data_IF_599157052539
#
_entry.id   IF_599157052539
#
_cell.length_a   1.000
_cell.length_b   1.000
_cell.length_c   1.000
_cell.angle_alpha   90.00
_cell.angle_beta   90.00
_cell.angle_gamma   90.00
#
_symmetry.space_group_name_H-M   'P 1'
#
loop_
_entity.id
_entity.type
_entity.pdbx_description
1 polymer ?
#
# COMPACT_ATOMS: atom_id res chain seq x y z
N UNK A 1 57.61 -23.98 38.41
CA UNK A 1 56.73 -25.21 38.16
C UNK A 1 55.42 -25.34 38.43
N UNK A 2 54.20 -24.59 38.34
CA UNK A 2 52.97 -25.06 38.97
C UNK A 2 52.60 -26.57 38.73
N UNK A 3 51.56 -27.07 40.25
CA UNK A 3 51.27 -28.26 39.56
C UNK A 3 50.21 -28.38 39.08
N UNK A 4 49.87 -29.67 38.16
CA UNK A 4 48.33 -29.57 37.74
C UNK A 4 47.37 -30.06 38.07
N UNK A 5 46.63 -29.32 38.44
CA UNK A 5 44.84 -29.92 39.61
C UNK A 5 44.58 -30.97 38.19
N UNK A 6 44.22 -32.10 39.23
CA UNK A 6 43.54 -33.53 38.50
C UNK A 6 41.44 -32.93 38.00
N UNK A 7 41.41 -33.53 36.90
CA UNK A 7 40.29 -33.16 36.21
C UNK A 7 39.04 -34.27 36.89
N UNK A 8 38.36 -33.39 37.77
CA UNK A 8 37.26 -33.96 38.30
C UNK A 8 36.04 -34.96 36.87
N UNK A 9 36.13 -35.72 37.05
CA UNK A 9 35.13 -36.33 36.16
C UNK A 9 34.01 -36.86 36.98
N UNK A 10 32.81 -36.15 36.49
CA UNK A 10 31.29 -36.11 37.07
C UNK A 10 30.45 -37.17 36.86
N UNK A 11 30.22 -37.73 37.97
CA UNK A 11 29.26 -39.06 37.14
C UNK A 11 27.76 -38.23 37.43
N UNK A 12 27.34 -38.19 35.92
CA UNK A 12 26.23 -38.17 35.60
C UNK A 12 25.11 -38.69 36.22
N UNK A 13 24.16 -38.60 37.00
CA UNK A 13 23.47 -39.34 37.88
C UNK A 13 22.13 -39.90 37.18
N UNK A 14 21.25 -41.04 37.39
CA UNK A 14 20.45 -40.72 36.35
C UNK A 14 18.72 -40.32 36.79
N UNK A 15 19.05 -39.16 37.88
CA UNK A 15 17.63 -38.10 37.83
C UNK A 15 17.95 -37.03 36.87
N UNK A 16 19.32 -36.43 36.10
CA UNK A 16 19.23 -35.98 35.13
C UNK A 16 18.69 -36.19 33.76
N UNK A 17 18.63 -37.65 33.42
CA UNK A 17 18.23 -38.67 32.21
C UNK A 17 16.72 -38.62 32.23
N UNK A 18 16.22 -38.01 33.41
CA UNK A 18 14.58 -38.05 33.57
C UNK A 18 14.64 -36.84 33.28
N UNK A 19 15.18 -35.73 33.32
CA UNK A 19 14.50 -34.29 32.84
C UNK A 19 14.34 -34.04 31.30
N UNK A 20 15.67 -34.36 30.57
CA UNK A 20 15.80 -34.56 29.31
C UNK A 20 14.83 -35.26 28.50
N UNK A 21 14.26 -36.27 28.46
CA UNK A 21 13.41 -37.01 28.37
C UNK A 21 11.99 -36.36 28.48
N UNK A 22 11.78 -35.49 29.22
CA UNK A 22 10.34 -34.50 29.27
C UNK A 22 10.48 -33.50 28.45
N UNK A 23 11.61 -32.71 28.06
CA UNK A 23 11.57 -31.47 27.68
C UNK A 23 11.66 -32.21 26.04
N UNK A 24 12.23 -33.14 25.38
CA UNK A 24 12.18 -33.38 24.34
C UNK A 24 10.54 -34.01 24.05
N UNK A 25 9.78 -34.47 24.98
CA UNK A 25 8.33 -34.54 24.62
C UNK A 25 7.68 -33.57 24.80
N UNK A 26 8.10 -32.27 25.58
CA UNK A 26 7.23 -31.15 25.56
C UNK A 26 7.57 -30.24 23.84
N UNK A 27 9.03 -30.31 23.29
CA UNK A 27 9.32 -29.85 22.22
C UNK A 27 8.70 -30.38 20.97
N UNK A 28 7.98 -31.56 21.31
CA UNK A 28 7.31 -32.15 19.90
C UNK A 28 5.97 -31.84 20.01
N UNK A 29 5.34 -31.50 21.33
CA UNK A 29 3.76 -31.21 21.34
C UNK A 29 4.16 -29.40 20.61
N UNK A 30 4.16 -28.76 20.92
CA UNK A 30 4.45 -27.37 20.68
C UNK A 30 4.41 -27.94 19.31
N UNK A 31 5.28 -28.22 18.40
CA UNK A 31 5.65 -28.13 16.72
C UNK A 31 4.22 -28.31 16.14
N UNK A 32 3.78 -30.05 16.53
CA UNK A 32 2.18 -29.99 16.47
C UNK A 32 1.17 -29.05 16.75
N UNK A 33 1.19 -28.56 17.75
CA UNK A 33 0.33 -27.55 18.00
C UNK A 33 0.63 -26.14 16.65
N UNK A 34 2.16 -25.58 16.85
CA UNK A 34 2.29 -24.83 15.45
C UNK A 34 1.69 -25.12 13.93
N UNK A 35 1.98 -26.07 13.93
CA UNK A 35 1.53 -26.75 12.56
C UNK A 35 0.39 -27.37 12.41
N UNK A 36 -0.39 -27.06 13.12
CA UNK A 36 -2.29 -26.76 13.25
C UNK A 36 -2.74 -25.78 13.19
N UNK A 37 -2.12 -24.89 14.02
CA UNK A 37 -2.44 -23.17 13.75
C UNK A 37 -1.91 -22.39 12.40
N UNK A 38 -1.06 -23.05 11.81
CA UNK A 38 -0.27 -22.67 10.54
C UNK A 38 -1.32 -23.55 9.26
N UNK A 39 -1.61 -24.60 9.62
CA UNK A 39 -2.77 -24.99 8.40
C UNK A 39 -4.23 -24.68 8.61
N UNK A 40 -4.72 -24.24 9.65
CA UNK A 40 -5.72 -23.87 10.05
C UNK A 40 -6.00 -22.36 9.63
N UNK A 41 -4.78 -21.28 9.56
CA UNK A 41 -4.30 -19.89 8.96
C UNK A 41 -4.80 -20.03 7.51
N UNK A 42 -3.77 -20.89 6.85
CA UNK A 42 -4.02 -21.55 5.38
C UNK A 42 -5.55 -21.36 5.08
N UNK A 43 -6.06 -22.88 5.57
CA UNK A 43 -7.73 -23.18 5.14
C UNK A 43 -8.42 -21.92 5.46
N UNK A 44 -8.43 -21.10 6.81
CA UNK A 44 -9.25 -19.91 6.81
C UNK A 44 -8.89 -18.95 5.54
N UNK A 45 -7.47 -18.70 5.44
CA UNK A 45 -7.06 -17.64 4.00
C UNK A 45 -7.76 -18.16 2.68
N UNK A 46 -7.85 -19.58 2.90
CA UNK A 46 -8.84 -20.38 1.50
C UNK A 46 -10.36 -20.01 1.27
N UNK A 47 -10.81 -20.00 2.51
CA UNK A 47 -11.98 -19.80 3.17
C UNK A 47 -12.97 -18.26 2.92
N UNK A 48 -12.29 -17.42 2.88
CA UNK A 48 -12.09 -15.93 2.36
C UNK A 48 -11.46 -16.09 1.24
N UNK A 49 -12.17 -16.72 0.28
CA UNK A 49 -12.83 -16.38 -1.28
C UNK A 49 -13.75 -15.13 -1.56
N UNK A 50 -13.05 -13.95 -1.42
CA UNK A 50 -13.59 -12.53 -1.74
C UNK A 50 -14.75 -12.66 -2.92
N UNK A 51 -15.60 -12.54 -3.57
CA UNK A 51 -16.87 -12.85 -4.44
C UNK A 51 -16.16 -12.53 -5.55
N UNK A 52 -16.25 -13.48 -6.28
CA UNK A 52 -15.96 -12.85 -7.34
C UNK A 52 -16.61 -12.04 -8.17
N UNK A 53 -16.86 -10.84 -7.83
CA UNK A 53 -17.60 -10.29 -8.35
C UNK A 53 -16.48 -9.04 -9.45
N UNK A 54 -16.92 -9.35 -10.71
CA UNK A 54 -15.87 -9.17 -11.44
C UNK A 54 -16.15 -7.22 -11.78
N UNK A 55 -14.74 -7.06 -11.06
CA UNK A 55 -15.25 -4.98 -11.12
C UNK A 55 -15.06 -4.72 -12.55
N UNK A 56 -15.85 -3.76 -13.32
CA UNK A 56 -16.36 -3.25 -14.32
C UNK A 56 -14.91 -2.00 -14.86
N UNK A 57 -14.20 -2.71 -15.54
CA UNK A 57 -12.86 -1.75 -16.06
C UNK A 57 -13.35 -1.21 -16.91
N UNK A 58 -13.72 0.61 -16.94
CA UNK A 58 -13.95 1.53 -18.22
C UNK A 58 -12.54 2.02 -18.55
N UNK A 59 -12.00 2.06 -19.59
CA UNK A 59 -10.67 3.27 -20.50
C UNK A 59 -11.78 4.37 -20.33
N UNK A 60 -11.00 5.85 -19.88
CA UNK A 60 -11.55 6.86 -19.84
C UNK A 60 -11.14 7.35 -20.92
N UNK A 61 -11.69 8.22 -21.58
CA UNK A 61 -11.69 9.00 -22.81
C UNK A 61 -11.67 10.25 -22.59
N UNK A 62 -10.37 10.79 -23.47
CA UNK A 62 -9.92 12.35 -23.01
C UNK A 62 -10.98 13.52 -23.25
N UNK A 63 -11.61 14.19 -22.08
CA UNK A 63 -12.45 15.06 -22.53
C UNK A 63 -14.00 14.75 -21.68
N UNK A 64 -13.85 13.14 -21.45
CA UNK A 64 -15.00 12.70 -20.39
C UNK A 64 -15.42 13.32 -19.34
N UNK A 65 -16.56 13.40 -18.89
CA UNK A 65 -17.10 13.93 -17.62
C UNK A 65 -16.06 12.68 -16.46
N UNK A 66 -16.14 11.92 -16.65
CA UNK A 66 -15.06 10.86 -15.90
C UNK A 66 -13.71 11.37 -16.08
N UNK A 67 -13.20 11.62 -16.87
CA UNK A 67 -11.60 12.87 -16.43
C UNK A 67 -11.91 13.71 -15.88
N UNK A 68 -12.82 14.36 -16.01
CA UNK A 68 -13.08 15.46 -15.33
C UNK A 68 -13.37 15.76 -14.05
N UNK A 69 -14.34 14.86 -13.83
CA UNK A 69 -14.46 14.07 -12.24
C UNK A 69 -12.98 13.19 -11.42
N UNK A 70 -12.31 12.57 -11.95
CA UNK A 70 -10.80 12.18 -11.90
C UNK A 70 -10.17 13.41 -11.41
N UNK A 71 -9.70 14.65 -12.03
CA UNK A 71 -9.07 15.40 -12.14
C UNK A 71 -9.73 17.23 -11.40
N UNK A 72 -10.95 16.67 -11.20
CA UNK A 72 -11.75 17.62 -9.96
C UNK A 72 -11.80 17.05 -8.23
N UNK A 73 -10.93 15.79 -8.45
CA UNK A 73 -11.06 14.63 -7.17
C UNK A 73 -12.30 13.92 -6.28
N UNK A 74 -13.34 14.24 -7.87
CA UNK A 74 -14.83 13.69 -7.28
C UNK A 74 -14.36 12.09 -7.47
N UNK A 75 -13.07 11.39 -8.10
CA UNK A 75 -12.95 10.31 -8.01
C UNK A 75 -11.56 9.87 -7.30
N UNK A 76 -11.37 8.70 -6.71
CA UNK A 76 -10.57 8.56 -5.84
C UNK A 76 -9.63 7.08 -6.20
N UNK A 77 -8.13 7.35 -6.27
CA UNK A 77 -7.53 6.39 -6.83
C UNK A 77 -7.47 5.09 -5.63
N UNK A 78 -7.90 4.38 -6.55
CA UNK A 78 -7.54 2.79 -5.75
C UNK A 78 -7.08 1.65 -5.57
N UNK A 79 -6.16 1.80 -6.96
CA UNK A 79 -5.44 1.16 -7.66
C UNK A 79 -4.68 1.32 -8.85
N UNK A 80 -3.24 0.79 -8.67
CA UNK A 80 -2.22 1.63 -9.70
C UNK A 80 -2.13 -0.14 -10.23
N UNK A 81 -1.76 -0.05 -11.71
CA UNK A 81 -1.34 -1.35 -12.33
C UNK A 81 0.10 -0.83 -13.01
N UNK A 82 0.82 -1.33 -12.73
CA UNK A 82 2.63 -1.13 -13.15
C UNK A 82 3.05 -2.08 -13.72
N UNK A 83 2.18 -2.55 -15.06
CA UNK A 83 2.91 -4.02 -15.98
C UNK A 83 4.07 -2.88 -17.01
N UNK A 84 5.58 -2.72 -16.24
CA UNK A 84 6.44 -2.45 -17.09
C UNK A 84 6.48 -0.54 -17.02
N UNK A 85 6.27 -0.36 -15.90
CA UNK A 85 6.65 1.40 -16.57
C UNK A 85 7.61 1.83 -16.37
N UNK A 86 7.84 2.67 -17.65
CA UNK A 86 9.38 2.85 -18.86
C UNK A 86 10.05 3.58 -17.73
N UNK A 87 10.11 2.76 -16.36
CA UNK A 87 11.50 3.13 -15.12
C UNK A 87 12.74 2.11 -15.48
N UNK A 88 12.92 1.82 -16.67
CA UNK A 88 14.45 1.46 -17.57
C UNK A 88 15.13 2.42 -17.14
N UNK A 89 16.42 1.96 -16.92
CA UNK A 89 17.42 3.36 -17.06
C UNK A 89 17.34 4.23 -18.38
N UNK A 90 17.49 5.23 -18.76
CA UNK A 90 17.70 6.20 -19.93
C UNK A 90 19.24 5.86 -20.16
N UNK A 91 19.33 5.30 -21.46
CA UNK A 91 20.69 5.12 -21.87
C UNK A 91 21.79 6.78 -21.36
N UNK A 92 22.63 6.62 -20.58
CA UNK A 92 23.60 7.26 -20.21
C UNK A 92 23.64 8.47 -21.34
N UNK A 93 23.30 9.64 -21.49
CA UNK A 93 23.70 10.36 -22.37
C UNK A 93 25.36 10.25 -22.74
N UNK A 94 25.44 9.90 -24.03
CA UNK A 94 27.24 9.58 -24.21
C UNK A 94 27.43 11.29 -24.03
N UNK A 95 29.04 12.10 -23.23
CA UNK A 95 29.60 12.69 -23.01
C UNK A 95 29.45 13.86 -24.00
N UNK A 96 28.99 15.05 -23.79
CA UNK A 96 29.29 16.48 -24.59
C UNK A 96 27.87 17.24 -25.13
N UNK A 97 26.57 16.63 -24.24
CA UNK A 97 25.49 17.51 -24.39
C UNK A 97 25.31 18.22 -22.89
N UNK A 98 25.42 19.41 -22.55
CA UNK A 98 25.00 20.41 -22.05
C UNK A 98 23.44 20.34 -21.02
N UNK A 99 23.43 19.65 -19.80
CA UNK A 99 22.51 19.34 -19.38
C UNK A 99 21.27 20.16 -18.90
N UNK A 100 20.57 20.83 -20.35
CA UNK A 100 19.47 20.93 -19.42
C UNK A 100 18.60 20.37 -18.69
N UNK A 101 18.15 20.69 -17.96
CA UNK A 101 17.04 19.86 -17.13
C UNK A 101 15.96 19.43 -17.36
N UNK A 102 16.19 18.27 -18.18
CA UNK A 102 15.10 17.33 -18.84
C UNK A 102 14.25 16.84 -18.08
N UNK A 103 12.79 17.05 -17.82
CA UNK A 103 12.29 16.74 -16.49
C UNK A 103 11.75 14.63 -16.45
N UNK A 104 12.79 14.40 -16.01
CA UNK A 104 12.68 12.83 -15.62
C UNK A 104 11.24 12.69 -15.53
N UNK A 105 10.71 12.03 -16.71
CA UNK A 105 9.49 11.59 -16.45
C UNK A 105 8.97 9.82 -17.06
N UNK A 106 8.33 8.90 -16.19
CA UNK A 106 7.76 7.91 -16.52
C UNK A 106 6.76 7.90 -17.49
N UNK A 107 6.69 6.54 -17.81
CA UNK A 107 5.55 6.19 -19.13
C UNK A 107 4.81 5.01 -18.71
N UNK A 108 3.50 4.21 -19.02
CA UNK A 108 3.45 3.43 -18.99
C UNK A 108 2.07 2.48 -18.08
N UNK A 109 1.54 3.17 -17.16
CA UNK A 109 1.42 2.74 -16.15
C UNK A 109 -0.28 3.34 -16.08
N UNK A 110 -1.33 2.61 -15.84
CA UNK A 110 -2.38 3.16 -15.69
C UNK A 110 -3.16 3.20 -14.46
N UNK A 111 -3.86 4.28 -13.43
CA UNK A 111 -4.33 4.32 -12.00
C UNK A 111 -5.88 3.62 -12.44
N UNK A 112 -6.47 3.23 -11.94
CA UNK A 112 -7.61 3.11 -11.42
C UNK A 112 -8.58 3.58 -10.41
N UNK A 113 -9.72 4.49 -11.00
CA UNK A 113 -10.65 5.46 -9.81
C UNK A 113 -11.90 4.57 -9.54
N UNK A 114 -11.96 5.16 -8.37
CA UNK A 114 -14.22 5.04 -8.20
C UNK A 114 -13.93 5.81 -7.52
N UNK A 115 -15.55 6.01 -7.29
CA UNK A 115 -16.04 7.14 -6.15
C UNK A 115 -16.28 6.37 -4.85
N UNK A 116 -15.20 6.63 -3.89
CA UNK A 116 -15.33 6.14 -2.64
C UNK A 116 -15.99 7.40 -1.43
N UNK A 117 -17.28 6.33 -1.02
CA UNK A 117 -17.79 6.55 0.58
C UNK A 117 -17.41 6.99 1.15
N UNK A 118 -16.58 8.53 1.45
CA UNK A 118 -15.62 9.16 1.93
C UNK A 118 -16.71 9.97 3.51
N UNK A 119 -18.28 9.71 3.48
CA UNK A 119 -19.46 9.89 4.45
C UNK A 119 -19.70 8.62 5.40
N UNK A 120 -20.04 7.76 4.50
CA UNK A 120 -19.63 6.22 5.36
C UNK A 120 -18.33 6.10 6.26
N UNK A 121 -17.29 6.69 5.72
CA UNK A 121 -16.12 6.46 6.42
C UNK A 121 -16.10 6.91 7.68
N UNK A 122 -16.45 8.28 7.61
CA UNK A 122 -16.54 9.44 8.84
C UNK A 122 -17.55 9.30 9.78
N UNK A 123 -18.70 8.48 9.53
CA UNK A 123 -19.77 7.94 10.16
C UNK A 123 -19.21 6.95 10.82
N UNK A 124 -18.86 5.92 10.57
CA UNK A 124 -18.18 5.33 11.40
C UNK A 124 -17.14 4.45 10.96
N UNK A 125 -16.11 4.70 11.56
CA UNK A 125 -14.78 4.52 11.39
C UNK A 125 -13.69 3.37 11.74
N UNK A 126 -14.44 3.01 12.90
CA UNK A 126 -14.18 1.39 13.41
C UNK A 126 -14.56 0.02 12.71
N UNK A 127 -15.39 0.49 11.72
CA UNK A 127 -16.25 -0.77 10.33
C UNK A 127 -15.32 -0.33 9.46
N UNK A 128 -15.15 0.63 9.25
CA UNK A 128 -14.77 1.33 7.64
C UNK A 128 -13.17 1.49 7.65
N UNK A 129 -12.51 1.25 8.82
CA UNK A 129 -10.79 1.04 9.02
C UNK A 129 -9.57 1.30 7.98
N UNK A 130 -10.31 0.15 6.86
CA UNK A 130 -9.64 -0.09 6.06
C UNK A 130 -9.80 0.43 4.76
N UNK A 131 -8.91 0.97 3.77
CA UNK A 131 -8.99 1.74 2.82
C UNK A 131 -9.54 0.44 1.45
N UNK A 132 -9.34 -1.13 1.49
CA UNK A 132 -9.62 -2.06 0.86
C UNK A 132 -11.25 -2.26 1.14
N UNK A 133 -11.79 -1.99 2.45
CA UNK A 133 -13.23 -1.93 2.46
C UNK A 133 -14.21 -0.92 1.94
N UNK A 134 -13.47 0.66 2.42
CA UNK A 134 -14.00 1.50 1.96
C UNK A 134 -14.21 1.29 -0.42
N UNK A 135 -13.45 1.06 -0.92
CA UNK A 135 -13.31 0.40 -1.87
C UNK A 135 -14.37 -0.50 -2.23
N UNK A 136 -14.45 -0.88 -1.84
CA UNK A 136 -15.46 -2.14 -1.62
C UNK A 136 -16.98 -2.00 -2.06
N UNK A 137 -17.62 -2.93 -2.78
CA UNK A 137 -18.73 -2.54 -3.16
C UNK A 137 -19.66 -2.47 -2.54
N UNK A 138 -19.48 -3.03 -1.18
CA UNK A 138 -20.35 -3.09 -0.16
C UNK A 138 -20.90 -1.75 0.84
N UNK A 139 -19.58 -1.20 0.92
CA UNK A 139 -19.55 0.76 1.24
C UNK A 139 -19.56 1.43 0.36
N UNK A 140 -19.18 1.15 -0.91
CA UNK A 140 -18.72 2.45 -2.08
C UNK A 140 -19.90 1.35 -3.09
N UNK A 141 -21.04 0.93 -3.53
CA UNK A 141 -21.82 1.27 -4.28
C UNK A 141 -21.19 1.67 -5.68
N UNK A 142 -20.79 2.77 -5.89
CA UNK A 142 -20.29 3.59 -6.86
C UNK A 142 -18.99 3.04 -7.38
N UNK A 143 -18.55 2.19 -6.48
CA UNK A 143 -17.08 1.42 -6.32
C UNK A 143 -16.86 0.17 -7.66
N UNK A 144 -18.19 -0.34 -7.88
CA UNK A 144 -18.10 -1.78 -9.10
C UNK A 144 -17.61 -1.46 -9.84
N UNK A 145 -17.46 0.22 -10.69
CA UNK A 145 -16.90 0.49 -11.60
C UNK A 145 -16.06 0.94 -11.47
N UNK A 146 -14.84 1.03 -12.09
CA UNK A 146 -13.38 1.26 -12.34
C UNK A 146 -13.51 2.11 -13.16
N UNK A 147 -12.70 3.63 -13.51
CA UNK A 147 -12.03 4.12 -14.25
C UNK A 147 -10.81 4.00 -14.39
N UNK A 148 -10.03 3.33 -15.83
CA UNK A 148 -8.93 3.46 -15.89
C UNK A 148 -8.04 4.11 -16.86
N UNK A 149 -7.19 5.14 -16.49
CA UNK A 149 -6.37 6.14 -17.12
C UNK A 149 -4.93 5.96 -16.81
N UNK A 150 -4.15 6.53 -18.08
CA UNK A 150 -3.00 6.55 -17.70
C UNK A 150 -2.16 7.30 -16.92
N UNK A 151 -1.09 7.02 -16.18
CA UNK A 151 -1.12 7.73 -14.52
C UNK A 151 -0.26 9.00 -15.22
N UNK A 152 0.85 8.97 -16.01
CA UNK A 152 0.91 10.15 -16.50
C UNK A 152 0.25 11.44 -17.00
N UNK A 153 -0.45 10.89 -17.56
CA UNK A 153 -1.43 11.85 -18.59
C UNK A 153 -2.34 12.05 -16.90
N UNK A 154 -2.60 11.90 -16.61
CA UNK A 154 -3.86 12.21 -15.30
C UNK A 154 -3.07 12.74 -14.52
N UNK A 155 -1.85 12.82 -14.13
CA UNK A 155 -1.24 13.75 -12.98
C UNK A 155 -0.84 15.41 -13.80
N UNK A 156 -0.71 14.60 -14.95
CA UNK A 156 -0.41 16.20 -15.89
C UNK A 156 -1.23 17.14 -15.93
N UNK A 157 -2.73 16.36 -16.24
CA UNK A 157 -3.94 17.35 -16.48
C UNK A 157 -4.23 18.21 -14.90
N UNK A 158 -4.23 17.12 -14.20
CA UNK A 158 -5.15 17.62 -12.92
C UNK A 158 -4.12 18.90 -11.85
N UNK A 159 -2.43 18.59 -12.52
CA UNK A 159 -1.68 20.06 -11.94
C UNK A 159 -2.15 20.92 -13.03
N UNK A 160 -2.39 20.74 -13.88
CA UNK A 160 -2.31 21.90 -15.09
C UNK A 160 -3.79 22.73 -14.29
N UNK A 161 -4.93 21.50 -14.46
CA UNK A 161 -6.47 22.24 -13.57
C UNK A 161 -6.03 22.88 -12.14
N UNK A 162 -5.08 22.32 -11.50
CA UNK A 162 -4.88 23.24 -10.16
C UNK A 162 -4.38 24.49 -10.36
N UNK A 163 -3.18 24.36 -11.06
CA UNK A 163 -2.37 25.73 -11.91
C UNK A 163 -3.65 26.71 -12.45
N UNK A 164 -4.56 26.59 -13.10
CA UNK A 164 -5.42 27.41 -13.82
C UNK A 164 -6.55 27.99 -12.58
N UNK A 165 -7.12 26.79 -11.46
CA UNK A 165 -8.03 27.29 -11.13
C UNK A 165 -7.96 27.50 -9.24
N UNK A 166 -6.81 28.56 -9.23
CA UNK A 166 -6.25 29.10 -8.16
C UNK A 166 -7.31 29.99 -7.56
N UNK A 167 -7.76 29.68 -6.78
CA UNK A 167 -8.55 30.72 -5.83
C UNK A 167 -9.93 30.64 -6.67
N UNK A 168 -10.26 29.29 -7.21
CA UNK A 168 -12.10 29.21 -7.70
C UNK A 168 -12.67 27.84 -7.74
N UNK A 169 -11.84 26.98 -7.44
CA UNK A 169 -12.19 25.55 -7.51
C UNK A 169 -12.28 24.76 -5.81
N UNK A 170 -13.28 23.98 -5.41
CA UNK A 170 -13.49 23.65 -4.15
C UNK A 170 -12.55 22.36 -4.37
N UNK A 171 -11.77 21.86 -5.25
CA UNK A 171 -10.77 20.90 -5.41
C UNK A 171 -9.79 21.15 -4.64
N UNK A 172 -9.15 20.75 -3.43
CA UNK A 172 -7.90 20.57 -2.72
C UNK A 172 -6.92 19.13 -2.56
N UNK A 173 -5.80 19.50 -2.62
CA UNK A 173 -4.92 18.38 -2.58
C UNK A 173 -4.73 18.13 -1.08
N UNK A 174 -5.26 17.17 -0.55
CA UNK A 174 -4.33 17.14 1.08
C UNK A 174 -3.16 16.92 1.28
N UNK A 175 -2.22 17.47 1.31
CA UNK A 175 -0.71 17.14 1.79
C UNK A 175 -0.86 16.47 2.78
N UNK A 176 0.19 15.37 2.63
CA UNK A 176 0.40 14.33 3.36
C UNK A 176 1.00 14.61 4.88
N UNK A 177 0.97 14.81 5.91
CA UNK A 177 1.48 15.11 7.06
C UNK A 177 2.11 13.89 7.92
N UNK A 178 1.84 12.35 7.05
CA UNK A 178 3.00 11.87 7.69
C UNK A 178 2.62 10.27 6.90
N UNK A 179 3.38 9.57 6.98
CA UNK A 179 3.52 8.37 6.98
C UNK A 179 3.74 7.08 7.99
N UNK A 180 3.03 6.20 7.95
CA UNK A 180 2.95 5.63 9.00
C UNK A 180 3.56 4.21 9.12
N UNK A 181 4.97 3.76 8.55
CA UNK A 181 5.27 1.99 8.09
C UNK A 181 5.51 1.10 9.36
N UNK A 182 5.01 0.10 8.63
CA UNK A 182 4.73 -0.58 10.23
C UNK A 182 4.59 -2.46 9.77
N UNK A 183 5.15 -3.25 10.74
CA UNK A 183 4.95 -4.93 10.18
C UNK A 183 3.63 -5.05 10.34
N UNK A 184 2.67 -6.42 10.06
CA UNK A 184 1.77 -6.79 9.85
C UNK A 184 1.65 -7.28 11.61
N UNK A 185 0.11 -6.62 12.09
CA UNK A 185 -0.07 -7.44 13.55
C UNK A 185 0.66 -6.94 14.89
N UNK A 186 1.11 -5.30 14.19
CA UNK A 186 1.80 -4.66 15.56
C UNK A 186 0.47 -3.74 15.91
N UNK A 187 -0.85 -3.05 15.67
CA UNK A 187 -2.02 -2.72 16.15
C UNK A 187 -1.74 -1.29 15.26
N UNK A 188 -1.30 -1.24 13.85
CA UNK A 188 -1.45 -0.25 12.91
C UNK A 188 -2.69 0.17 13.08
N UNK A 189 -4.01 -0.82 12.66
CA UNK A 189 -4.89 -0.45 12.42
C UNK A 189 -5.60 0.09 13.60
N UNK A 190 -5.43 -0.15 14.63
CA UNK A 190 -5.80 0.58 16.07
C UNK A 190 -4.87 2.26 16.09
N UNK A 191 -4.00 2.40 15.71
CA UNK A 191 -3.00 3.32 15.26
C UNK A 191 -4.15 4.42 14.65
N UNK A 192 -4.37 3.54 13.16
CA UNK A 192 -4.94 4.41 12.06
C UNK A 192 -6.40 4.86 12.18
N UNK A 193 -7.04 4.05 13.58
CA UNK A 193 -8.38 4.38 13.88
C UNK A 193 -8.33 5.25 14.33
N UNK A 194 -7.78 5.91 15.67
CA UNK A 194 -7.51 6.41 16.45
C UNK A 194 -7.22 8.14 15.69
N UNK A 195 -5.99 7.62 14.94
CA UNK A 195 -6.03 8.98 13.85
C UNK A 195 -6.86 9.65 13.32
N UNK A 196 -7.81 8.45 12.76
CA UNK A 196 -9.19 9.01 12.02
C UNK A 196 -10.09 9.58 12.37
N UNK A 197 -10.25 8.91 14.38
CA UNK A 197 -11.27 9.51 14.83
C UNK A 197 -11.01 10.53 15.49
N UNK A 198 -9.66 11.33 15.62
CA UNK A 198 -9.04 12.22 16.47
C UNK A 198 -9.69 13.58 16.01
N UNK A 199 -9.49 13.88 14.49
CA UNK A 199 -10.41 14.90 13.52
C UNK A 199 -10.90 14.45 11.94
N UNK A 200 -12.31 13.66 12.32
CA UNK A 200 -12.83 12.86 10.97
C UNK A 200 -13.14 13.98 9.93
N UNK A 201 -12.90 15.54 10.30
CA UNK A 201 -13.56 16.33 9.27
C UNK A 201 -12.23 16.68 8.74
N UNK A 202 -10.90 16.76 9.11
CA UNK A 202 -9.80 17.32 9.35
C UNK A 202 -8.51 16.22 8.52
N UNK A 203 -9.06 14.93 8.94
CA UNK A 203 -7.87 14.37 8.43
C UNK A 203 -8.46 12.77 8.15
N UNK A 204 -7.79 12.79 7.13
CA UNK A 204 -8.03 11.00 5.90
C UNK A 204 -7.06 10.21 6.03
N UNK A 205 -7.19 8.92 7.03
CA UNK A 205 -6.22 8.25 7.07
C UNK A 205 -6.35 7.09 5.61
N UNK A 206 -5.42 6.70 5.22
CA UNK A 206 -5.42 5.21 4.07
C UNK A 206 -4.56 4.44 4.51
N UNK A 207 -5.14 3.60 5.42
CA UNK A 207 -5.04 2.34 6.49
C UNK A 207 -4.86 1.46 5.16
N UNK A 208 -3.68 0.81 4.86
CA UNK A 208 -2.65 -0.69 4.24
C UNK A 208 -3.39 -0.08 2.40
N UNK A 209 -3.26 0.77 2.19
CA UNK A 209 -3.71 1.12 0.53
C UNK A 209 -2.76 0.84 -0.21
N UNK A 210 -3.14 0.06 -0.90
CA UNK A 210 -2.72 -0.47 -2.10
C UNK A 210 -1.40 0.06 -3.36
N UNK A 211 -2.21 1.13 -3.94
CA UNK A 211 -1.30 2.52 -4.74
C UNK A 211 0.01 2.48 -4.22
N UNK A 212 0.11 2.87 -2.59
CA UNK A 212 1.72 3.58 -2.17
C UNK A 212 2.59 2.19 -2.05
N UNK A 213 2.29 1.15 -1.64
CA UNK A 213 2.84 -0.02 -2.04
C UNK A 213 3.06 -0.37 -3.35
N UNK A 214 2.41 -0.80 -4.35
CA UNK A 214 3.03 -0.86 -5.66
C UNK A 214 3.68 -0.01 -6.54
N UNK A 215 3.67 1.65 -6.00
CA UNK A 215 4.76 2.31 -6.72
C UNK A 215 5.56 1.59 -6.16
N UNK A 216 6.27 1.96 -4.64
CA UNK A 216 7.04 1.68 -3.85
C UNK A 216 7.91 0.10 -4.85
N UNK A 217 6.84 -0.77 -5.21
CA UNK A 217 7.47 -2.31 -5.53
C UNK A 217 7.34 -2.26 -6.87
N UNK A 218 7.42 -0.87 -7.53
CA UNK A 218 7.57 -1.21 -8.91
C UNK A 218 8.76 -1.25 -9.52
N UNK A 219 9.96 -0.83 -8.70
CA UNK A 219 11.15 -1.35 -9.25
C UNK A 219 11.90 -2.61 -8.56
N UNK A 220 11.33 -3.58 -7.32
CA UNK A 220 11.63 -4.63 -6.96
C UNK A 220 12.60 -5.44 -8.01
N UNK A 221 11.98 -5.56 -9.05
CA UNK A 221 12.55 -6.45 -10.04
C UNK A 221 13.37 -6.27 -11.01
N UNK A 222 14.01 -4.66 -11.13
CA UNK A 222 14.45 -4.59 -12.65
C UNK A 222 15.21 -3.11 -11.77
N UNK A 223 16.27 -3.31 -12.27
CA UNK A 223 17.19 -2.32 -12.66
C UNK A 223 16.39 -1.14 -12.89
N UNK A 224 16.35 0.23 -12.27
CA UNK A 224 14.88 1.10 -12.50
C UNK A 224 15.56 3.08 -12.28
N UNK A 225 15.32 4.02 -12.97
CA UNK A 225 15.68 5.16 -12.96
C UNK A 225 15.55 5.51 -11.03
N UNK A 226 16.33 5.99 -10.36
CA UNK A 226 15.48 6.32 -8.95
C UNK A 226 14.81 8.21 -9.29
N UNK A 227 14.74 8.67 -10.19
CA UNK A 227 14.54 9.51 -10.48
C UNK A 227 12.90 9.55 -11.00
N UNK A 228 12.57 8.49 -11.89
CA UNK A 228 11.31 8.27 -12.53
C UNK A 228 10.29 7.41 -11.41
N UNK A 229 11.27 6.43 -10.44
CA UNK A 229 10.28 5.88 -9.13
C UNK A 229 10.04 6.94 -8.29
N UNK A 230 10.76 7.82 -7.77
CA UNK A 230 10.60 8.54 -7.25
C UNK A 230 9.49 9.64 -7.56
N UNK A 231 9.43 10.16 -8.91
CA UNK A 231 8.88 11.04 -9.20
C UNK A 231 6.85 10.00 -9.30
N UNK A 232 7.20 8.68 -9.84
CA UNK A 232 5.87 7.68 -9.81
C UNK A 232 4.92 7.87 -8.67
N UNK A 233 5.97 7.49 -7.34
CA UNK A 233 5.62 7.99 -5.92
C UNK A 233 4.93 8.96 -5.45
N UNK A 234 5.48 10.33 -5.91
CA UNK A 234 5.20 11.43 -5.16
C UNK A 234 3.58 11.41 -6.30
N UNK A 235 3.23 11.50 -7.52
CA UNK A 235 2.27 11.44 -8.19
C UNK A 235 0.97 10.44 -7.67
N UNK A 236 1.29 9.73 -7.27
CA UNK A 236 0.53 8.54 -6.99
C UNK A 236 0.24 9.11 -5.37
N UNK A 237 1.11 9.77 -4.54
CA UNK A 237 0.60 10.59 -3.32
C UNK A 237 -0.54 11.62 -3.65
N UNK A 238 0.39 12.42 -4.78
CA UNK A 238 -0.41 13.26 -4.99
C UNK A 238 -2.40 13.05 -5.53
N UNK A 239 -2.35 12.11 -6.40
CA UNK A 239 -3.39 11.65 -6.84
C UNK A 239 -4.57 11.35 -5.28
N UNK A 240 -3.96 10.89 -4.67
CA UNK A 240 -4.62 10.13 -3.48
C UNK A 240 -5.14 11.15 -2.71
N UNK A 241 -4.32 12.00 -2.23
CA UNK A 241 -4.23 13.55 -1.50
C UNK A 241 -5.57 14.59 -2.00
N UNK A 242 -6.00 14.14 -3.55
CA UNK A 242 -6.50 14.65 -4.33
C UNK A 242 -8.63 14.83 -4.02
N UNK A 243 -9.19 15.65 -3.17
CA UNK A 243 -10.82 15.78 -2.47
C UNK A 243 -11.68 16.59 -3.30
N UNK A 244 -12.44 16.30 -3.43
CA UNK A 244 -13.58 17.26 -3.75
C UNK A 244 -14.39 17.86 -2.16
N UNK A 245 -14.02 16.68 -1.42
CA UNK A 245 -14.79 16.90 0.07
C UNK A 245 -14.34 17.85 1.15
#
# INVERSE_FOLDING_TARGET
>A
MRPAAPAAVADINATTIATISSQKQFRGERRKKAFAAENRAENNRKKWKFPDKSSIDIEVEPGSEEEKLIISGGLTLVEIVAPTLGLAPSIPPTDNEEQSSASVSYSGGFAKFCKVNWAAYKKDIPTNCMFSFLSSSEVSEDCETKYTVDIKTIVDKARAYDQTSKGQTEVSVMKPNGFVFHESRCGSTLVANSLAAFAPEKTRVYSESGPPVLAMKACDFQSCDEGKHIELIRDVIYLMGRSSD
#
